data_IF_528450515736
#
_entry.id   IF_528450515736
#
_cell.length_a   1.000
_cell.length_b   1.000
_cell.length_c   1.000
_cell.angle_alpha   90.00
_cell.angle_beta   90.00
_cell.angle_gamma   90.00
#
_symmetry.space_group_name_H-M   'P 1'
#
loop_
_entity.id
_entity.type
_entity.pdbx_description
1 polymer ?
#
# COMPACT_ATOMS: atom_id res chain seq x y z
N UNK A 1 18.73 22.32 -15.29
CA UNK A 1 18.66 20.90 -14.96
C UNK A 1 17.13 21.22 -14.26
N UNK A 2 16.61 20.33 -14.67
CA UNK A 2 15.14 20.33 -13.89
C UNK A 2 15.13 18.51 -13.20
N UNK A 3 14.44 19.07 -12.14
CA UNK A 3 14.74 17.72 -10.88
C UNK A 3 13.22 17.33 -10.86
N UNK A 4 13.46 16.14 -10.95
CA UNK A 4 11.73 15.24 -10.14
C UNK A 4 11.89 14.87 -8.29
N UNK A 5 10.81 15.44 -7.79
CA UNK A 5 10.75 14.67 -6.53
C UNK A 5 9.88 13.32 -6.21
N UNK A 6 10.48 12.05 -6.14
CA UNK A 6 9.20 10.72 -5.62
C UNK A 6 9.31 10.84 -4.28
N UNK A 7 8.20 11.32 -3.54
CA UNK A 7 7.45 10.86 -2.15
C UNK A 7 7.35 9.25 -1.99
N UNK A 8 7.51 8.62 -0.58
CA UNK A 8 6.79 7.06 -0.33
C UNK A 8 6.70 7.36 1.22
N UNK A 9 5.85 7.24 1.55
CA UNK A 9 5.31 6.86 2.88
C UNK A 9 4.71 5.52 3.34
N UNK A 10 5.64 4.69 3.25
CA UNK A 10 5.78 3.15 4.03
C UNK A 10 5.15 2.95 5.72
N UNK A 11 4.91 1.50 5.38
CA UNK A 11 4.75 1.48 7.08
C UNK A 11 5.62 2.27 8.35
N UNK A 12 6.80 1.51 8.10
CA UNK A 12 7.91 2.05 9.35
C UNK A 12 8.90 3.74 8.60
N UNK A 13 8.45 3.99 7.34
CA UNK A 13 9.15 4.92 7.32
C UNK A 13 8.39 5.97 6.09
N UNK A 14 8.82 7.43 6.42
CA UNK A 14 8.80 8.38 4.83
C UNK A 14 9.72 8.45 4.05
N UNK A 15 10.01 7.83 2.65
CA UNK A 15 11.03 8.76 2.16
C UNK A 15 11.17 9.36 1.04
N UNK A 16 12.36 9.51 0.38
CA UNK A 16 12.16 10.29 -0.88
C UNK A 16 13.26 10.46 -1.82
N UNK A 17 13.39 10.59 -3.07
CA UNK A 17 14.20 10.66 -4.08
C UNK A 17 14.44 12.06 -4.94
N UNK A 18 15.06 12.81 -4.88
CA UNK A 18 15.20 13.83 -5.77
C UNK A 18 16.33 13.72 -7.31
N UNK A 19 15.70 13.20 -8.70
CA UNK A 19 16.45 13.15 -9.39
C UNK A 19 16.21 14.05 -10.84
N UNK A 20 17.62 13.89 -11.20
CA UNK A 20 18.11 15.00 -12.41
C UNK A 20 17.24 14.24 -13.40
N UNK A 21 16.46 14.95 -14.20
CA UNK A 21 15.31 14.09 -15.16
C UNK A 21 15.81 14.07 -16.68
N UNK A 22 16.98 15.06 -16.49
CA UNK A 22 18.04 14.95 -17.77
C UNK A 22 19.25 14.01 -18.18
N UNK A 23 19.18 13.09 -16.88
CA UNK A 23 20.70 12.84 -16.24
C UNK A 23 19.82 11.16 -16.08
N UNK A 24 18.67 11.09 -15.24
CA UNK A 24 18.74 9.81 -14.94
C UNK A 24 19.63 9.78 -13.50
N UNK A 25 20.29 10.35 -12.88
CA UNK A 25 20.49 9.79 -11.89
C UNK A 25 19.78 10.68 -10.38
N UNK A 26 20.20 10.36 -9.46
CA UNK A 26 19.61 10.54 -7.81
C UNK A 26 20.84 11.45 -7.57
N UNK A 27 19.78 13.05 -7.12
CA UNK A 27 21.07 14.35 -6.45
C UNK A 27 20.46 14.48 -5.16
N UNK A 28 19.59 13.83 -4.77
CA UNK A 28 19.56 13.80 -2.61
C UNK A 28 18.31 12.85 -3.12
N UNK A 29 18.57 12.38 -1.49
CA UNK A 29 18.11 11.39 -1.06
C UNK A 29 17.77 11.33 0.59
N UNK A 30 16.44 11.28 1.09
CA UNK A 30 16.28 10.97 2.08
C UNK A 30 15.18 10.06 2.59
N UNK A 31 15.38 9.55 4.34
CA UNK A 31 14.42 8.50 4.85
C UNK A 31 14.40 9.27 6.39
N UNK A 32 12.74 9.25 6.80
CA UNK A 32 12.82 9.32 7.82
C UNK A 32 11.94 7.65 8.80
N UNK A 33 12.87 7.03 9.09
CA UNK A 33 12.06 5.85 10.25
C UNK A 33 11.59 6.58 11.30
N UNK A 34 10.34 5.97 11.22
CA UNK A 34 9.01 6.31 12.40
C UNK A 34 9.26 6.50 13.66
N UNK A 35 9.85 4.75 14.01
CA UNK A 35 9.94 4.50 15.34
C UNK A 35 11.53 4.98 16.08
N UNK A 36 12.42 5.33 15.11
CA UNK A 36 13.58 5.86 15.49
C UNK A 36 13.63 7.54 15.66
N UNK A 37 13.36 8.31 14.86
CA UNK A 37 12.90 9.72 14.96
C UNK A 37 11.76 10.54 15.18
N UNK A 38 10.63 9.43 15.31
CA UNK A 38 9.27 10.27 16.09
C UNK A 38 8.95 9.55 16.84
N UNK A 39 9.86 9.15 18.11
CA UNK A 39 9.23 8.53 19.46
C UNK A 39 8.22 8.89 19.67
N UNK A 40 8.14 10.14 20.05
CA UNK A 40 7.00 10.63 20.52
C UNK A 40 5.19 10.14 19.95
N UNK A 41 5.41 9.75 18.70
CA UNK A 41 4.11 8.94 18.37
C UNK A 41 4.00 7.49 18.97
N UNK A 42 4.83 6.80 19.81
CA UNK A 42 5.19 5.89 20.27
C UNK A 42 4.76 4.78 19.61
N UNK A 43 5.07 4.72 18.23
CA UNK A 43 4.89 3.69 17.05
C UNK A 43 6.45 3.00 16.65
N UNK A 44 6.97 2.16 17.67
CA UNK A 44 8.29 1.83 16.85
C UNK A 44 8.59 0.86 15.38
N UNK A 45 7.50 0.71 15.44
CA UNK A 45 7.19 -0.12 14.30
C UNK A 45 6.58 0.54 12.70
N UNK A 46 6.27 1.60 13.40
CA UNK A 46 5.50 2.32 12.09
C UNK A 46 4.12 2.58 12.26
N UNK A 47 3.82 1.71 13.33
CA UNK A 47 2.17 1.58 14.05
C UNK A 47 2.51 1.88 15.83
N UNK A 48 1.25 2.30 16.57
CA UNK A 48 0.44 1.75 17.60
C UNK A 48 0.54 0.45 18.35
N UNK A 49 1.69 0.14 19.39
CA UNK A 49 1.78 -1.49 20.04
C UNK A 49 0.23 -1.82 20.52
N UNK A 50 0.08 -3.08 20.64
CA UNK A 50 -0.77 -3.10 21.49
C UNK A 50 -2.38 -3.49 21.14
N UNK A 51 -2.53 -3.20 19.92
CA UNK A 51 -3.88 -3.06 19.34
C UNK A 51 -4.97 -4.23 19.59
N UNK A 52 -6.18 -4.29 20.19
CA UNK A 52 -7.10 -4.85 20.32
C UNK A 52 -7.64 -5.55 19.44
N UNK A 53 -7.81 -7.19 19.03
CA UNK A 53 -8.68 -8.00 18.32
C UNK A 53 -8.08 -7.91 16.93
N UNK A 54 -6.81 -7.55 16.57
CA UNK A 54 -6.05 -7.35 15.19
C UNK A 54 -6.03 -6.07 14.63
N UNK A 55 -6.32 -5.44 16.04
CA UNK A 55 -6.35 -3.93 15.23
C UNK A 55 -4.88 -3.11 14.95
N UNK A 56 -4.49 -2.44 14.24
CA UNK A 56 -3.46 -2.14 13.68
C UNK A 56 -3.50 -0.33 12.96
N UNK A 57 -3.11 0.29 13.77
CA UNK A 57 -3.31 1.30 13.49
C UNK A 57 -2.22 2.59 13.58
N UNK A 58 -1.77 3.49 12.68
CA UNK A 58 -0.86 4.89 13.13
C UNK A 58 -1.82 5.87 13.49
N UNK A 59 -0.38 6.81 13.72
CA UNK A 59 -1.01 8.42 13.90
C UNK A 59 -0.87 8.91 12.76
N UNK A 60 -1.84 9.75 12.32
CA UNK A 60 -1.93 10.39 10.84
C UNK A 60 -0.59 11.58 11.16
N UNK A 61 -0.73 12.13 11.94
CA UNK A 61 0.58 13.24 12.37
C UNK A 61 1.96 13.15 12.24
N UNK A 62 1.95 11.52 12.39
CA UNK A 62 3.48 11.44 12.43
C UNK A 62 3.69 11.43 11.15
N UNK A 63 3.23 11.17 10.33
CA UNK A 63 2.89 10.82 8.96
C UNK A 63 3.59 12.66 8.04
N UNK A 64 2.86 13.57 8.77
CA UNK A 64 2.83 15.00 8.66
C UNK A 64 4.40 15.34 9.44
N UNK A 65 4.86 15.33 10.51
CA UNK A 65 6.22 15.28 11.14
C UNK A 65 7.25 14.75 10.49
N UNK A 66 7.18 12.91 9.83
CA UNK A 66 8.00 13.18 8.71
C UNK A 66 8.23 13.36 7.58
N UNK A 67 6.65 13.71 6.80
CA UNK A 67 6.92 14.54 5.56
C UNK A 67 8.00 16.20 5.82
N UNK A 68 7.72 16.72 6.80
CA UNK A 68 8.88 18.06 7.17
C UNK A 68 10.22 18.01 7.03
N UNK A 69 10.16 16.73 8.38
CA UNK A 69 11.62 16.37 8.59
C UNK A 69 12.24 15.92 7.09
N UNK A 70 11.97 15.51 6.33
CA UNK A 70 12.25 14.63 4.82
C UNK A 70 12.70 16.00 4.04
N UNK A 71 11.88 16.97 3.82
CA UNK A 71 11.76 18.31 3.40
C UNK A 71 12.40 18.98 3.42
N UNK A 72 13.18 18.96 5.08
CA UNK A 72 14.01 19.98 5.28
C UNK A 72 15.34 19.26 4.68
N UNK A 73 15.87 18.00 5.52
CA UNK A 73 17.09 17.15 5.09
C UNK A 73 17.10 17.26 3.75
N UNK A 74 16.34 16.92 2.45
CA UNK A 74 16.30 17.36 1.19
C UNK A 74 16.81 18.50 0.95
N UNK A 75 16.61 19.65 1.38
CA UNK A 75 17.05 21.17 1.25
C UNK A 75 17.89 21.66 1.54
N UNK A 76 18.54 20.86 2.43
CA UNK A 76 20.09 20.74 2.76
C UNK A 76 21.21 19.93 1.80
N UNK A 77 20.59 19.21 1.29
CA UNK A 77 21.65 18.58 0.09
C UNK A 77 21.26 19.41 -1.30
N UNK A 78 20.36 19.73 -1.26
CA UNK A 78 19.84 20.42 -3.24
C UNK A 78 19.33 21.42 -3.36
N UNK A 79 19.36 22.57 -4.22
CA UNK A 79 18.46 23.38 -4.35
C UNK A 79 17.14 22.99 -4.85
N UNK A 80 15.84 22.94 -4.18
CA UNK A 80 14.31 22.60 -4.30
C UNK A 80 13.90 23.64 -5.25
N UNK A 81 14.62 24.66 -5.60
CA UNK A 81 13.68 25.83 -6.47
C UNK A 81 13.54 25.02 -8.28
N UNK A 82 14.45 23.95 -7.90
CA UNK A 82 14.71 23.56 -9.63
C UNK A 82 14.09 22.30 -9.51
N UNK A 83 13.16 21.58 -8.19
CA UNK A 83 12.16 20.62 -8.42
C UNK A 83 10.82 21.24 -9.48
N UNK A 84 10.83 20.62 -10.24
CA UNK A 84 9.94 21.38 -11.77
C UNK A 84 8.40 19.92 -11.40
N UNK A 85 8.46 19.19 -11.17
CA UNK A 85 7.33 17.76 -10.82
C UNK A 85 7.61 16.91 -9.38
N UNK A 86 6.61 17.00 -8.39
CA UNK A 86 6.48 15.85 -7.82
C UNK A 86 5.59 14.92 -8.02
N UNK A 87 5.59 13.50 -7.32
CA UNK A 87 5.15 12.47 -7.11
C UNK A 87 5.09 11.66 -6.37
N UNK A 88 3.77 10.49 -5.44
CA UNK A 88 4.27 9.95 -4.65
C UNK A 88 3.34 8.55 -4.58
N UNK A 89 3.81 8.35 -3.41
CA UNK A 89 3.07 6.67 -3.11
C UNK A 89 2.82 6.80 -1.12
N UNK A 90 1.83 6.19 -1.14
CA UNK A 90 2.14 5.63 0.55
C UNK A 90 1.46 4.01 0.26
N UNK A 91 1.44 3.68 1.77
CA UNK A 91 0.94 1.95 2.15
C UNK A 91 -0.27 1.76 1.85
N UNK A 92 -0.91 1.16 1.15
CA UNK A 92 -1.80 0.54 0.32
C UNK A 92 -3.08 0.76 1.87
N UNK A 93 -4.39 0.87 2.03
CA UNK A 93 -5.61 0.57 2.55
C UNK A 93 -5.20 1.90 3.62
N UNK A 94 -4.40 1.99 4.22
CA UNK A 94 -4.56 3.22 5.49
C UNK A 94 -5.38 4.63 5.07
N UNK A 95 -6.26 4.92 5.90
CA UNK A 95 -6.97 5.81 6.03
C UNK A 95 -7.09 6.87 7.34
N UNK A 96 -7.55 8.02 6.77
CA UNK A 96 -7.58 9.22 7.42
C UNK A 96 -8.56 9.46 7.75
N UNK A 97 -9.30 10.02 8.62
CA UNK A 97 -10.78 10.75 9.13
C UNK A 97 -11.14 11.62 9.43
N UNK A 98 -11.76 12.89 8.85
CA UNK A 98 -11.32 14.47 8.83
C UNK A 98 -12.74 15.10 8.80
N UNK A 99 -12.56 15.91 9.98
CA UNK A 99 -14.16 16.63 10.12
C UNK A 99 -14.15 18.09 9.41
N UNK A 100 -15.25 19.04 9.25
CA UNK A 100 -15.65 20.00 8.49
C UNK A 100 -14.45 21.30 8.41
N UNK A 101 -13.50 21.09 9.55
CA UNK A 101 -12.61 22.19 9.71
C UNK A 101 -11.38 21.84 9.20
N UNK A 102 -11.22 20.46 7.89
CA UNK A 102 -10.14 19.78 7.33
C UNK A 102 -10.42 21.16 5.82
N UNK A 103 -11.13 21.76 4.90
CA UNK A 103 -11.33 22.57 4.43
C UNK A 103 -10.91 23.91 4.85
N UNK A 104 -10.88 24.38 5.68
CA UNK A 104 -10.30 25.78 6.07
C UNK A 104 -9.21 25.65 6.55
N UNK A 105 -8.61 24.68 7.36
CA UNK A 105 -7.43 24.47 7.54
C UNK A 105 -6.24 24.33 6.68
N UNK A 106 -6.67 23.60 5.52
CA UNK A 106 -5.58 23.12 4.22
C UNK A 106 -5.51 24.49 3.86
N UNK A 107 -6.41 24.96 3.33
CA UNK A 107 -6.03 25.99 2.40
C UNK A 107 -5.95 27.16 2.99
N UNK A 108 -5.19 26.97 4.49
CA UNK A 108 -4.65 28.60 5.00
C UNK A 108 -3.35 28.02 5.74
N UNK A 109 -2.71 26.84 5.55
CA UNK A 109 -1.21 26.62 5.97
C UNK A 109 -0.75 27.80 5.90
N UNK A 110 0.47 27.86 7.54
CA UNK A 110 1.32 29.03 7.92
C UNK A 110 2.42 28.27 7.95
N UNK A 111 3.56 28.98 7.56
CA UNK A 111 5.23 28.67 7.92
C UNK A 111 5.30 28.42 9.92
N UNK A 112 4.89 29.60 10.48
CA UNK A 112 5.24 29.33 11.60
C UNK A 112 4.85 28.41 12.62
N UNK A 113 4.03 27.12 12.25
CA UNK A 113 3.68 26.17 12.94
C UNK A 113 3.92 25.12 12.43
N UNK A 114 3.81 23.85 12.51
CA UNK A 114 4.40 22.60 12.00
C UNK A 114 2.51 21.90 11.31
N UNK A 115 2.93 21.31 10.21
CA UNK A 115 1.46 20.64 9.64
C UNK A 115 1.04 19.77 10.30
N UNK A 116 1.53 18.91 11.33
CA UNK A 116 0.36 18.39 12.68
C UNK A 116 0.30 19.25 13.87
N UNK A 117 1.03 20.75 13.84
CA UNK A 117 0.57 20.97 14.82
C UNK A 117 -0.97 22.10 14.36
N UNK A 118 -1.05 22.54 12.83
CA UNK A 118 -2.30 22.93 12.20
C UNK A 118 -3.21 21.92 11.78
N UNK A 119 -3.12 20.81 11.62
CA UNK A 119 -3.88 19.65 11.01
C UNK A 119 -4.45 18.95 11.95
N UNK A 120 -3.94 18.74 13.28
CA UNK A 120 -4.37 17.82 14.54
C UNK A 120 -6.04 17.88 14.90
N UNK A 121 -6.49 19.46 14.65
CA UNK A 121 -7.52 19.57 14.66
C UNK A 121 -8.49 19.25 14.40
N UNK A 122 -8.00 19.04 12.72
CA UNK A 122 -9.40 18.27 11.76
C UNK A 122 -9.42 16.89 11.48
N UNK A 123 -8.95 16.09 12.84
CA UNK A 123 -9.20 14.72 13.10
C UNK A 123 -10.53 14.61 13.59
N UNK A 124 -11.05 13.97 12.84
CA UNK A 124 -12.37 13.16 13.21
C UNK A 124 -12.12 11.98 13.88
N UNK A 125 -11.09 11.21 13.54
CA UNK A 125 -10.67 10.02 14.28
C UNK A 125 -9.02 10.23 14.63
N UNK A 126 -8.94 9.87 15.75
CA UNK A 126 -7.63 10.25 16.13
C UNK A 126 -6.15 9.43 15.59
N UNK A 127 -6.75 7.91 15.35
CA UNK A 127 -5.86 7.12 14.41
C UNK A 127 -6.30 6.29 13.36
N UNK A 128 -5.79 6.14 12.71
CA UNK A 128 -5.46 5.47 10.95
C UNK A 128 -5.55 4.09 11.19
N UNK A 129 -6.46 3.28 10.74
CA UNK A 129 -6.01 1.97 10.31
C UNK A 129 -5.23 1.79 9.38
N UNK A 130 -4.47 0.72 8.89
CA UNK A 130 -3.31 0.38 7.95
C UNK A 130 -3.78 -1.10 7.72
N UNK A 131 -2.97 -1.20 6.94
CA UNK A 131 -2.72 -2.65 6.24
C UNK A 131 -3.01 -4.00 6.84
N UNK A 132 -2.08 -3.90 7.79
CA UNK A 132 -1.90 -4.70 8.70
C UNK A 132 -3.06 -4.97 9.41
N UNK A 133 -4.14 -4.21 10.14
CA UNK A 133 -5.80 -4.45 10.38
C UNK A 133 -5.72 -5.24 10.31
N UNK A 134 -6.42 -6.46 11.06
CA UNK A 134 -7.29 -7.53 10.63
C UNK A 134 -8.08 -8.42 11.51
N UNK A 135 -9.08 -6.34 11.66
CA UNK A 135 -10.27 -6.79 13.29
C UNK A 135 -11.31 -6.83 12.06
N UNK A 136 -11.97 -6.08 11.14
CA UNK A 136 -13.03 -6.23 10.36
C UNK A 136 -13.61 -7.04 9.72
N UNK A 137 -13.35 -8.41 10.08
CA UNK A 137 -13.96 -9.88 9.33
C UNK A 137 -15.24 -10.24 9.89
N UNK A 138 -15.71 -9.34 10.33
CA UNK A 138 -17.76 -9.03 10.72
C UNK A 138 -18.03 -8.43 9.06
N UNK A 139 -17.09 -7.06 9.25
CA UNK A 139 -17.89 -6.16 8.74
C UNK A 139 -17.37 -6.57 7.09
N UNK A 140 -16.69 -7.40 6.54
CA UNK A 140 -16.22 -8.26 5.25
C UNK A 140 -17.51 -9.00 5.27
N UNK A 141 -18.16 -9.54 5.99
CA UNK A 141 -19.37 -10.43 5.58
C UNK A 141 -20.21 -9.73 5.74
N UNK A 142 -20.64 -8.67 6.53
CA UNK A 142 -22.05 -7.39 6.28
C UNK A 142 -22.03 -6.93 5.22
N UNK A 143 -20.66 -6.72 4.54
CA UNK A 143 -20.85 -5.96 3.49
C UNK A 143 -20.87 -6.99 1.91
N UNK A 144 -20.66 -8.31 2.05
CA UNK A 144 -20.37 -9.06 0.71
C UNK A 144 -21.99 -9.52 0.59
N UNK A 145 -22.42 -9.78 2.45
CA UNK A 145 -24.01 -10.30 2.09
C UNK A 145 -25.08 -9.23 1.97
N UNK A 146 -24.73 -7.99 1.95
CA UNK A 146 -25.63 -7.08 1.63
C UNK A 146 -25.79 -6.63 -0.36
N UNK A 147 -24.50 -7.47 -0.79
CA UNK A 147 -24.28 -6.75 -2.38
C UNK A 147 -24.50 -8.41 -2.73
N UNK A 148 -24.72 -9.72 -2.25
CA UNK A 148 -24.88 -10.37 -2.70
C UNK A 148 -23.91 -12.14 -2.67
N UNK A 149 -22.88 -11.51 -1.78
CA UNK A 149 -21.84 -12.39 -1.84
C UNK A 149 -20.30 -12.19 -2.37
N UNK A 150 -19.42 -12.92 -1.96
CA UNK A 150 -17.97 -12.42 -2.20
C UNK A 150 -18.02 -11.94 -3.63
N UNK A 151 -18.34 -13.33 -4.44
CA UNK A 151 -18.61 -13.40 -6.08
C UNK A 151 -18.85 -11.73 -6.64
N UNK A 152 -19.79 -10.84 -5.60
CA UNK A 152 -20.11 -9.87 -6.39
C UNK A 152 -19.41 -8.85 -5.76
N UNK A 153 -19.03 -8.32 -4.64
CA UNK A 153 -17.67 -8.03 -4.28
C UNK A 153 -16.69 -7.81 -5.11
N UNK A 154 -16.14 -9.01 -5.66
CA UNK A 154 -14.62 -9.44 -6.65
C UNK A 154 -15.20 -8.69 -7.50
N UNK A 155 -16.48 -9.11 -8.50
CA UNK A 155 -16.69 -9.06 -9.51
C UNK A 155 -16.51 -7.37 -9.91
N UNK A 156 -17.22 -6.53 -9.06
CA UNK A 156 -17.54 -5.42 -8.79
C UNK A 156 -16.17 -4.19 -8.30
N UNK A 157 -15.46 -5.12 -7.66
CA UNK A 157 -14.00 -4.00 -6.90
C UNK A 157 -12.55 -4.58 -7.56
N UNK A 158 -12.86 -5.82 -7.81
CA UNK A 158 -11.23 -6.21 -8.61
C UNK A 158 -10.65 -7.50 -7.32
N UNK A 159 -11.71 -7.03 -5.82
CA UNK A 159 -10.99 -8.02 -5.01
C UNK A 159 -12.53 -8.69 -3.95
N UNK A 160 -12.65 -9.90 -3.42
CA UNK A 160 -13.63 -10.02 -2.40
C UNK A 160 -13.17 -9.11 -1.14
N UNK A 161 -13.96 -9.16 -0.58
CA UNK A 161 -13.62 -8.40 1.10
C UNK A 161 -12.52 -8.90 1.99
N UNK A 162 -11.51 -8.20 2.42
CA UNK A 162 -10.65 -8.65 3.09
C UNK A 162 -10.61 -7.20 4.01
N UNK A 163 -10.19 -7.98 5.75
CA UNK A 163 -10.15 -7.29 6.52
C UNK A 163 -9.54 -5.64 6.42
N UNK A 164 -8.55 -5.98 5.92
CA UNK A 164 -7.54 -4.69 5.83
C UNK A 164 -7.89 -3.19 4.95
N UNK A 165 -9.07 -4.00 3.87
CA UNK A 165 -9.57 -2.97 3.28
C UNK A 165 -10.30 -1.76 3.84
N UNK A 166 -10.09 -1.21 3.05
CA UNK A 166 -10.45 0.87 3.97
C UNK A 166 -12.47 0.69 4.00
N UNK A 167 -13.34 0.10 2.84
CA UNK A 167 -14.80 -0.52 3.06
C UNK A 167 -14.84 -1.12 4.18
N UNK A 168 -14.69 -2.05 5.12
CA UNK A 168 -14.77 -2.75 5.93
C UNK A 168 -14.05 -2.07 7.21
N UNK A 169 -13.07 -1.24 6.98
CA UNK A 169 -12.45 -0.17 8.02
C UNK A 169 -13.56 0.74 8.15
N UNK A 170 -14.06 1.16 7.17
CA UNK A 170 -15.13 2.34 7.13
C UNK A 170 -16.34 2.08 8.10
N UNK A 171 -16.79 0.54 7.90
CA UNK A 171 -17.81 0.29 8.42
C UNK A 171 -17.64 0.05 9.71
N UNK A 172 -16.75 -0.55 10.11
CA UNK A 172 -16.73 -0.87 11.54
C UNK A 172 -16.10 0.55 12.01
N UNK A 173 -16.06 1.55 12.23
CA UNK A 173 -15.93 3.02 12.35
C UNK A 173 -16.92 3.17 12.53
N UNK A 174 -18.07 3.14 11.94
CA UNK A 174 -19.21 3.43 11.36
C UNK A 174 -20.31 2.75 12.78
N UNK A 175 -20.10 1.44 13.05
CA UNK A 175 -20.82 0.97 13.68
C UNK A 175 -20.14 1.47 15.26
N UNK A 176 -18.64 1.40 15.64
CA UNK A 176 -18.21 1.35 16.65
C UNK A 176 -18.28 3.24 17.60
N UNK A 177 -17.99 4.18 16.84
CA UNK A 177 -17.96 5.47 17.07
C UNK A 177 -19.16 6.24 15.81
N UNK A 178 -20.29 6.04 15.68
CA UNK A 178 -21.48 6.75 15.03
C UNK A 178 -21.39 8.36 14.63
N UNK A 179 -21.17 8.92 16.70
CA UNK A 179 -20.80 9.90 16.57
C UNK A 179 -19.79 10.87 15.72
N UNK A 180 -18.42 10.02 15.85
CA UNK A 180 -16.93 10.40 15.03
C UNK A 180 -17.55 10.58 13.60
N UNK A 181 -18.24 9.30 13.36
CA UNK A 181 -18.28 9.32 11.67
C UNK A 181 -19.39 10.55 11.28
N UNK A 182 -19.97 10.49 11.78
CA UNK A 182 -20.88 11.91 11.59
C UNK A 182 -20.58 13.12 11.46
N UNK A 183 -19.22 13.20 12.24
CA UNK A 183 -18.27 14.27 12.56
C UNK A 183 -18.01 14.60 11.05
N UNK A 184 -17.26 12.97 10.13
CA UNK A 184 -16.71 13.23 9.31
C UNK A 184 -17.05 13.33 8.18
N UNK A 185 -16.27 14.84 7.51
CA UNK A 185 -16.74 15.11 6.05
C UNK A 185 -16.24 14.93 5.05
N UNK A 186 -14.36 13.80 5.65
CA UNK A 186 -13.60 13.56 4.46
C UNK A 186 -12.61 12.41 5.14
N UNK A 187 -12.95 11.49 3.70
CA UNK A 187 -11.64 10.26 3.89
C UNK A 187 -11.07 10.26 3.28
N UNK A 188 -9.82 10.00 3.41
CA UNK A 188 -8.62 10.20 2.57
C UNK A 188 -8.12 8.61 2.69
N UNK A 189 -6.90 8.22 1.55
CA UNK A 189 -6.02 7.03 2.14
C UNK A 189 -5.14 7.54 2.33
N UNK A 190 -3.82 7.32 2.75
CA UNK A 190 -2.65 7.54 3.25
C UNK A 190 -1.73 8.54 1.75
N UNK A 191 -1.93 8.04 0.48
CA UNK A 191 -1.63 8.67 -0.66
C UNK A 191 -2.10 9.79 -0.90
N UNK A 192 -3.75 9.90 -0.62
CA UNK A 192 -4.33 11.25 -1.29
C UNK A 192 -4.47 11.86 0.17
N UNK A 193 -3.79 11.65 1.14
CA UNK A 193 -3.92 12.68 2.37
C UNK A 193 -2.81 13.29 2.01
N UNK A 194 -1.58 12.78 1.94
CA UNK A 194 -0.25 13.15 1.84
C UNK A 194 -0.26 14.53 0.56
N UNK A 195 -0.98 14.09 -0.35
CA UNK A 195 -1.15 14.63 -1.58
C UNK A 195 -1.83 15.83 -1.51
N UNK A 196 -3.05 15.78 -0.56
CA UNK A 196 -3.96 17.15 -0.26
C UNK A 196 -2.61 17.86 0.59
N UNK A 197 -2.56 17.42 1.36
CA UNK A 197 -1.39 18.46 1.81
C UNK A 197 -0.80 19.14 1.04
N UNK A 198 0.64 18.68 0.35
CA UNK A 198 1.24 19.09 -0.70
C UNK A 198 0.68 19.96 -1.68
N UNK A 199 -0.81 19.97 -1.96
CA UNK A 199 -1.70 20.74 -3.01
C UNK A 199 -2.23 21.84 -2.36
N UNK A 200 -1.85 22.05 -0.61
CA UNK A 200 -3.28 22.63 0.58
C UNK A 200 -4.71 22.61 -0.43
N UNK A 201 -5.05 21.35 -0.80
CA UNK A 201 -6.51 21.33 -1.33
C UNK A 201 -6.83 20.33 -0.88
N UNK A 202 -8.16 19.51 -1.37
CA UNK A 202 -8.62 18.43 -1.56
C UNK A 202 -8.48 17.55 -2.80
N UNK A 203 -7.58 16.39 -2.63
CA UNK A 203 -6.56 15.86 -3.96
C UNK A 203 -7.62 14.46 -4.08
N UNK A 204 -8.04 13.68 -5.09
CA UNK A 204 -8.35 12.46 -5.98
C UNK A 204 -7.57 11.52 -5.41
N UNK A 205 -8.12 10.66 -5.04
CA UNK A 205 -7.80 9.04 -5.01
C UNK A 205 -7.86 8.53 -6.13
N UNK A 206 -6.61 8.35 -6.15
CA UNK A 206 -5.99 6.98 -7.97
C UNK A 206 -7.16 5.93 -7.44
N UNK A 207 -7.35 5.67 -9.19
CA UNK A 207 -7.74 4.35 -9.47
C UNK A 207 -7.11 3.50 -8.58
N UNK A 208 -5.97 3.23 -8.79
CA UNK A 208 -4.56 2.20 -8.03
C UNK A 208 -5.29 1.98 -6.34
N UNK A 209 -4.82 3.07 -5.65
CA UNK A 209 -4.92 3.03 -4.38
C UNK A 209 -6.30 2.93 -3.99
N UNK A 210 -7.08 3.63 -4.61
CA UNK A 210 -8.96 3.97 -4.35
C UNK A 210 -9.53 1.80 -4.80
N UNK A 211 -9.21 1.22 -5.61
CA UNK A 211 -9.84 -0.22 -5.78
C UNK A 211 -9.21 -1.18 -4.26
N UNK A 212 -7.99 -0.44 -3.71
CA UNK A 212 -7.82 -1.21 -2.50
C UNK A 212 -8.87 -0.56 -1.55
N UNK A 213 -9.70 -0.03 -1.58
CA UNK A 213 -10.42 0.56 -0.71
C UNK A 213 -11.97 -0.86 -0.37
N UNK A 214 -11.96 -1.66 -1.35
CA UNK A 214 -13.00 -2.31 -2.04
C UNK A 214 -14.65 -1.83 -2.47
N UNK A 215 -14.65 -0.38 -2.91
CA UNK A 215 -15.51 0.92 -3.27
C UNK A 215 -15.59 1.21 -4.52
N UNK A 216 -14.17 1.59 -5.01
CA UNK A 216 -14.41 1.30 -7.01
C UNK A 216 -14.89 0.10 -7.58
N UNK A 217 -15.89 0.56 -8.09
CA UNK A 217 -16.20 -0.31 -9.38
C UNK A 217 -15.11 -0.74 -10.53
N UNK A 218 -14.65 -1.58 -10.88
CA UNK A 218 -13.67 -1.71 -11.57
C UNK A 218 -13.72 -1.73 -13.33
N UNK A 219 -14.89 -1.78 -13.57
CA UNK A 219 -15.30 -1.65 -15.21
C UNK A 219 -15.48 0.16 -15.46
N UNK A 220 -15.52 0.84 -14.29
CA UNK A 220 -16.37 2.58 -14.38
C UNK A 220 -15.07 3.21 -13.97
N UNK A 221 -13.89 2.57 -12.85
CA UNK A 221 -13.37 3.17 -12.05
C UNK A 221 -13.87 4.57 -11.25
N UNK A 222 -14.79 4.60 -11.30
CA UNK A 222 -15.54 5.40 -9.95
C UNK A 222 -16.01 4.43 -8.73
N UNK A 223 -17.01 5.45 -8.10
CA UNK A 223 -17.18 4.76 -6.98
C UNK A 223 -18.70 3.95 -6.92
N UNK A 224 -18.46 2.35 -6.56
CA UNK A 224 -19.57 1.99 -6.91
C UNK A 224 -20.49 1.81 -5.53
N UNK A 225 -21.92 1.86 -6.07
CA UNK A 225 -23.09 2.93 -5.09
C UNK A 225 -23.76 1.92 -4.59
N UNK A 226 -23.45 0.51 -4.56
CA UNK A 226 -24.18 -0.46 -3.90
C UNK A 226 -22.81 -0.55 -3.09
N UNK A 227 -21.98 -0.64 -3.06
CA UNK A 227 -20.33 -1.09 -1.88
C UNK A 227 -20.57 -0.01 -1.24
N UNK A 228 -20.84 1.11 -1.30
CA UNK A 228 -20.83 2.34 -0.65
C UNK A 228 -22.08 2.22 0.55
N UNK A 229 -23.11 2.34 -0.17
CA UNK A 229 -24.12 1.58 0.64
C UNK A 229 -23.98 0.55 1.92
N UNK A 230 -23.61 -0.40 1.15
CA UNK A 230 -23.83 -1.85 2.15
C UNK A 230 -22.35 -1.47 2.88
N UNK A 231 -21.84 -0.54 3.23
CA UNK A 231 -20.66 0.12 3.75
C UNK A 231 -21.00 0.94 5.07
N UNK A 232 -21.82 2.31 4.89
CA UNK A 232 -21.76 3.11 5.72
C UNK A 232 -23.12 4.30 4.83
N UNK A 233 -23.28 4.82 5.86
CA UNK A 233 -24.48 5.83 5.19
C UNK A 233 -23.50 7.21 4.84
N UNK A 234 -24.45 7.81 3.66
CA UNK A 234 -23.83 9.31 3.00
C UNK A 234 -22.31 8.86 3.05
N UNK A 235 -21.99 7.85 2.37
CA UNK A 235 -20.34 7.38 2.36
C UNK A 235 -19.76 8.46 1.20
N UNK A 236 -20.54 8.40 0.24
CA UNK A 236 -20.25 9.18 -0.86
C UNK A 236 -19.80 10.60 -1.25
N UNK A 237 -21.09 10.91 -0.39
CA UNK A 237 -20.40 12.51 0.34
C UNK A 237 -18.98 12.64 0.93
N UNK A 238 -18.96 11.83 1.83
CA UNK A 238 -17.28 11.79 2.72
C UNK A 238 -15.94 11.16 1.61
N UNK A 239 -16.10 11.20 0.35
CA UNK A 239 -15.11 10.73 -0.29
C UNK A 239 -14.78 11.48 -1.30
N UNK A 240 -13.61 11.41 -1.92
CA UNK A 240 -12.80 12.57 -2.64
C UNK A 240 -13.32 11.66 -3.73
N UNK A 241 -13.30 12.59 -5.27
CA UNK A 241 -13.48 12.11 -6.28
C UNK A 241 -12.18 10.74 -6.81
N UNK A 242 -12.66 9.89 -7.97
CA UNK A 242 -11.67 8.92 -7.98
C UNK A 242 -10.99 9.51 -9.21
N UNK A 243 -9.97 9.43 -9.76
CA UNK A 243 -9.24 10.18 -11.13
C UNK A 243 -7.51 9.09 -11.17
N UNK A 244 -7.16 9.31 -12.41
CA UNK A 244 -6.22 8.66 -12.92
C UNK A 244 -5.13 9.12 -12.20
N UNK A 245 -3.77 8.06 -11.84
CA UNK A 245 -2.28 8.68 -10.95
C UNK A 245 -1.79 9.28 -12.01
N UNK A 246 -1.33 9.02 -12.93
CA UNK A 246 -0.84 10.37 -14.42
C UNK A 246 -1.20 11.32 -14.37
N UNK A 247 -2.71 11.86 -14.02
CA UNK A 247 -2.77 13.39 -13.85
C UNK A 247 -2.69 14.40 -12.71
N UNK A 248 -2.71 15.51 -13.06
CA UNK A 248 -2.12 16.23 -11.87
C UNK A 248 -3.17 16.46 -11.06
N UNK A 249 -3.06 16.55 -9.70
CA UNK A 249 -3.71 16.87 -8.59
C UNK A 249 -3.93 18.50 -8.07
N UNK A 250 -2.75 19.28 -8.25
CA UNK A 250 -3.08 20.67 -8.48
C UNK A 250 -1.18 20.99 -8.38
N UNK A 251 -1.36 22.18 -7.90
CA UNK A 251 -0.18 22.87 -7.43
C UNK A 251 0.72 23.08 -6.44
N UNK A 252 1.91 22.53 -6.21
CA UNK A 252 2.56 22.61 -4.77
C UNK A 252 2.09 24.02 -3.70
N UNK A 253 1.27 23.86 -2.80
CA UNK A 253 0.96 24.92 -2.16
C UNK A 253 2.17 26.00 -1.28
N UNK A 254 2.01 27.23 -1.20
CA UNK A 254 2.70 28.16 -0.46
C UNK A 254 3.20 27.97 0.83
N UNK A 255 2.89 27.06 1.67
CA UNK A 255 3.51 26.58 2.74
C UNK A 255 4.84 26.38 2.19
N UNK A 256 5.04 25.24 1.12
CA UNK A 256 6.26 24.58 1.00
C UNK A 256 7.42 25.52 0.07
N UNK A 257 6.66 26.33 -0.75
CA UNK A 257 7.62 27.41 -1.60
C UNK A 257 8.36 28.30 -0.60
N UNK A 258 7.34 28.54 0.52
CA UNK A 258 7.93 29.34 1.79
C UNK A 258 8.73 28.87 2.30
N UNK A 259 8.49 27.78 2.75
CA UNK A 259 9.15 27.45 4.21
C UNK A 259 10.69 26.28 3.43
N UNK A 260 10.72 25.60 2.65
CA UNK A 260 11.58 25.08 1.54
C UNK A 260 12.33 25.87 0.54
N UNK A 261 11.94 26.21 0.13
CA UNK A 261 12.28 27.22 -1.00
C UNK A 261 12.31 26.57 -2.52
N UNK A 262 11.07 25.64 -2.92
CA UNK A 262 10.18 25.30 -3.94
C UNK A 262 10.03 26.51 -4.73
N UNK A 263 10.11 26.19 -6.20
CA UNK A 263 9.66 26.92 -7.06
C UNK A 263 7.91 27.49 -6.80
N UNK A 264 7.93 28.31 -7.29
CA UNK A 264 6.00 28.15 -7.45
C UNK A 264 5.50 27.84 -8.49
N UNK A 265 4.07 27.18 -8.31
CA UNK A 265 3.36 26.44 -9.41
C UNK A 265 3.95 24.86 -9.62
N UNK A 266 4.98 24.53 -8.61
CA UNK A 266 5.49 23.25 -9.23
C UNK A 266 3.63 22.35 -9.20
N UNK A 267 3.84 21.27 -9.99
CA UNK A 267 3.03 20.40 -10.60
C UNK A 267 3.18 19.53 -9.57
N UNK A 268 2.07 18.52 -8.70
CA UNK A 268 1.91 17.35 -7.94
C UNK A 268 0.82 16.70 -8.16
N UNK A 269 1.32 15.49 -8.81
CA UNK A 269 0.77 14.58 -9.66
C UNK A 269 -0.32 14.04 -8.25
N UNK A 270 -1.34 13.33 -9.04
CA UNK A 270 -2.32 12.78 -7.93
C UNK A 270 -1.30 11.16 -7.41
N UNK A 271 -0.96 11.07 -5.84
CA UNK A 271 -0.08 9.96 -5.54
C UNK A 271 -1.23 8.43 -5.62
N UNK A 272 -0.54 7.45 -5.70
CA UNK A 272 -1.15 6.21 -5.42
C UNK A 272 -0.73 5.31 -4.38
N UNK A 273 -0.97 3.97 -3.74
CA UNK A 273 -0.63 2.98 -3.45
C UNK A 273 1.06 2.69 -3.74
N UNK A 274 1.67 2.29 -2.87
CA UNK A 274 3.02 1.75 -2.90
C UNK A 274 3.03 0.24 -4.00
N UNK A 275 2.39 -0.54 -4.14
CA UNK A 275 2.36 -1.81 -5.33
C UNK A 275 2.04 -1.08 -6.32
N UNK A 276 0.91 -0.45 -6.54
CA UNK A 276 0.98 0.45 -8.11
C UNK A 276 1.72 1.04 -8.65
N UNK A 277 2.42 2.46 -7.70
CA UNK A 277 3.61 2.77 -7.96
C UNK A 277 4.66 1.81 -8.34
N UNK A 278 5.24 0.83 -7.45
CA UNK A 278 5.95 -0.16 -7.77
C UNK A 278 5.89 -0.61 -9.22
N UNK A 279 4.70 -1.34 -9.53
CA UNK A 279 4.70 -1.34 -10.86
C UNK A 279 5.10 -0.67 -11.85
N UNK A 280 4.88 0.57 -11.57
CA UNK A 280 5.10 1.71 -12.01
C UNK A 280 6.81 1.93 -12.29
N UNK A 281 7.02 2.04 -11.23
CA UNK A 281 8.89 2.05 -10.74
C UNK A 281 9.86 0.91 -11.47
N UNK A 282 9.32 -0.44 -11.48
CA UNK A 282 10.08 -1.25 -12.40
C UNK A 282 9.69 -1.23 -13.51
N UNK A 283 9.18 -0.59 -14.29
CA UNK A 283 8.86 -0.32 -15.76
C UNK A 283 8.44 -1.36 -16.64
N UNK A 284 7.13 -1.95 -15.52
CA UNK A 284 6.26 -3.21 -15.68
C UNK A 284 4.64 -2.49 -15.88
N UNK A 285 4.64 -1.13 -16.45
CA UNK A 285 2.80 -0.12 -16.11
C UNK A 285 2.56 -0.89 -17.62
N UNK A 286 3.16 -1.44 -18.90
CA UNK A 286 2.49 -2.00 -19.85
C UNK A 286 2.14 -3.49 -19.81
N UNK A 287 1.16 -3.86 -20.77
CA UNK A 287 0.87 -5.43 -20.79
C UNK A 287 2.04 -6.50 -21.14
N UNK A 288 2.17 -7.39 -20.73
CA UNK A 288 3.24 -8.07 -21.26
C UNK A 288 4.30 -8.43 -20.50
N UNK A 289 4.72 -7.12 -19.56
CA UNK A 289 5.76 -7.51 -18.37
C UNK A 289 5.13 -7.89 -16.97
N UNK A 290 5.72 -8.30 -16.28
CA UNK A 290 4.96 -8.54 -14.47
C UNK A 290 6.47 -8.59 -13.91
N UNK A 291 6.34 -7.98 -12.76
CA UNK A 291 6.65 -8.15 -11.43
C UNK A 291 7.05 -9.42 -10.26
N UNK A 292 7.94 -9.91 -10.14
CA UNK A 292 8.00 -10.78 -8.69
C UNK A 292 8.94 -10.05 -7.98
N UNK A 293 8.04 -9.84 -6.50
CA UNK A 293 8.65 -9.71 -5.76
C UNK A 293 9.23 -10.66 -4.23
N UNK A 294 9.91 -10.98 -4.49
CA UNK A 294 10.56 -11.89 -3.26
C UNK A 294 11.05 -11.49 -1.49
N UNK A 295 10.01 -11.60 -0.87
CA UNK A 295 9.88 -10.83 0.35
C UNK A 295 9.49 -12.15 1.46
N UNK A 296 9.29 -11.61 2.51
CA UNK A 296 8.89 -12.13 3.89
C UNK A 296 7.46 -13.25 3.43
N UNK A 297 6.61 -12.03 2.86
CA UNK A 297 5.37 -12.87 1.06
C UNK A 297 6.32 -12.41 -0.04
N UNK A 298 5.92 -13.28 -0.81
CA UNK A 298 6.14 -12.96 -2.10
C UNK A 298 4.90 -12.25 -2.96
N UNK A 299 5.19 -10.88 -3.64
CA UNK A 299 4.29 -10.79 -4.14
C UNK A 299 4.24 -10.77 -5.64
N UNK A 300 3.34 -10.89 -6.60
CA UNK A 300 3.72 -11.01 -8.46
C UNK A 300 2.54 -9.32 -8.55
N UNK A 301 2.57 -9.39 -9.54
CA UNK A 301 1.71 -7.97 -9.84
C UNK A 301 2.10 -7.59 -11.42
N UNK A 302 1.44 -7.60 -12.36
CA UNK A 302 1.87 -7.02 -13.85
C UNK A 302 0.22 -6.11 -14.29
N UNK A 303 0.99 -5.26 -15.38
CA UNK A 303 -0.34 -4.62 -16.05
C UNK A 303 -0.74 -5.67 -16.89
N UNK A 304 -2.04 -5.82 -16.91
CA UNK A 304 -3.46 -6.08 -17.73
C UNK A 304 -3.88 -5.99 -18.95
N UNK A 305 -3.73 -6.51 -19.75
CA UNK A 305 -4.46 -5.77 -21.24
C UNK A 305 -5.97 -6.09 -20.97
N UNK A 306 -6.81 -6.36 -20.42
CA UNK A 306 -8.48 -5.99 -20.30
C UNK A 306 -8.76 -6.59 -18.30
N UNK A 307 -9.29 -5.59 -18.10
CA UNK A 307 -9.70 -5.73 -16.74
C UNK A 307 -10.65 -7.62 -16.64
N UNK A 308 -9.83 -8.32 -15.85
CA UNK A 308 -10.47 -9.44 -15.37
C UNK A 308 -10.25 -9.62 -14.02
N UNK A 309 -11.47 -9.56 -13.27
CA UNK A 309 -11.44 -10.11 -12.04
C UNK A 309 -11.28 -12.00 -11.75
N UNK A 310 -10.74 -12.21 -10.64
CA UNK A 310 -10.40 -13.26 -10.47
C UNK A 310 -11.54 -13.86 -9.66
N UNK A 311 -12.07 -14.74 -9.97
CA UNK A 311 -13.93 -15.80 -9.44
C UNK A 311 -13.57 -16.33 -8.61
N UNK A 312 -11.79 -16.69 -8.17
CA UNK A 312 -11.79 -17.29 -6.50
C UNK A 312 -11.35 -16.59 -5.47
N UNK A 313 -11.01 -15.07 -6.25
CA UNK A 313 -10.71 -13.99 -5.29
C UNK A 313 -9.41 -13.92 -4.48
N UNK A 314 -8.40 -14.80 -5.57
CA UNK A 314 -7.11 -15.25 -4.71
C UNK A 314 -6.32 -13.89 -5.21
N UNK A 315 -7.08 -13.48 -6.26
CA UNK A 315 -5.87 -11.82 -7.10
C UNK A 315 -6.62 -10.88 -6.72
N UNK A 316 -6.36 -9.47 -6.74
CA UNK A 316 -6.62 -8.43 -6.91
C UNK A 316 -6.33 -7.66 -7.86
N UNK A 317 -7.32 -6.52 -8.07
CA UNK A 317 -7.32 -5.99 -9.60
C UNK A 317 -7.62 -4.38 -8.60
N UNK A 318 -6.07 -3.75 -9.28
CA UNK A 318 -6.04 -2.43 -8.99
C UNK A 318 -5.75 -1.89 -10.46
N UNK A 319 -6.35 -0.15 -10.04
CA UNK A 319 -5.74 0.89 -11.31
C UNK A 319 -4.39 0.77 -11.36
N UNK A 320 -4.09 0.68 -12.75
CA UNK A 320 -2.13 0.83 -13.34
C UNK A 320 -2.50 2.52 -13.17
N UNK A 321 -1.26 3.21 -12.53
CA UNK A 321 -1.26 4.72 -12.21
C UNK A 321 -0.85 5.34 -13.75
N UNK A 322 -0.23 4.54 -14.21
CA UNK A 322 0.04 4.74 -15.84
C UNK A 322 -1.50 4.84 -16.78
N UNK A 323 -2.58 4.13 -16.59
CA UNK A 323 -3.42 3.76 -17.55
C UNK A 323 -3.72 2.43 -17.15
N UNK A 324 -4.93 2.30 -17.30
CA UNK A 324 -5.37 1.00 -17.49
C UNK A 324 -5.80 0.14 -16.45
N UNK A 325 -5.89 -1.13 -16.10
CA UNK A 325 -5.37 -1.98 -14.52
C UNK A 325 -4.10 -2.80 -14.86
N UNK A 326 -3.94 -3.37 -13.51
CA UNK A 326 -3.03 -4.24 -12.78
C UNK A 326 -3.69 -5.34 -11.85
N UNK A 327 -2.93 -6.45 -12.15
CA UNK A 327 -3.16 -7.77 -11.08
C UNK A 327 -2.46 -7.64 -10.33
N UNK A 328 -3.01 -7.92 -8.76
CA UNK A 328 -1.41 -8.26 -8.11
C UNK A 328 -1.99 -9.70 -6.70
N UNK A 329 -1.26 -10.45 -6.39
CA UNK A 329 -1.52 -11.53 -6.20
C UNK A 329 -0.56 -11.73 -4.81
N UNK A 330 -0.71 -12.28 -3.58
CA UNK A 330 0.14 -12.13 -2.89
C UNK A 330 0.64 -13.54 -2.25
N UNK A 331 1.89 -14.20 -1.85
CA UNK A 331 1.81 -15.75 -1.72
C UNK A 331 2.04 -15.61 0.10
N UNK A 332 1.79 -15.65 0.58
CA UNK A 332 2.35 -16.04 2.31
C UNK A 332 3.22 -16.60 2.84
N UNK A 333 3.19 -17.68 1.89
CA UNK A 333 4.96 -19.04 2.08
C UNK A 333 6.16 -18.23 1.11
N UNK A 334 6.28 -17.29 1.30
CA UNK A 334 7.34 -16.48 0.58
C UNK A 334 8.55 -16.88 0.79
N UNK A 335 9.45 -16.12 1.11
CA UNK A 335 10.64 -16.24 2.19
C UNK A 335 10.85 -16.96 3.52
N UNK A 336 9.96 -17.30 4.10
CA UNK A 336 9.34 -18.11 5.34
C UNK A 336 9.63 -19.76 4.92
N UNK A 337 9.29 -19.50 3.90
CA UNK A 337 9.31 -21.37 3.24
C UNK A 337 10.41 -21.39 3.16
N UNK A 338 11.40 -20.62 2.50
CA UNK A 338 12.58 -21.07 1.89
C UNK A 338 13.15 -21.22 3.09
N UNK A 339 13.18 -19.75 4.11
CA UNK A 339 13.79 -20.10 5.53
C UNK A 339 13.47 -21.37 6.21
N UNK A 340 12.12 -21.77 6.25
CA UNK A 340 11.89 -23.27 6.69
C UNK A 340 12.60 -24.19 6.72
N UNK A 341 12.66 -24.57 5.17
CA UNK A 341 13.56 -25.56 4.31
C UNK A 341 14.90 -25.37 4.89
N UNK A 342 15.74 -24.42 4.59
CA UNK A 342 17.42 -24.01 5.43
C UNK A 342 17.53 -24.38 6.53
N UNK A 343 16.23 -23.98 7.51
CA UNK A 343 16.81 -24.04 8.77
C UNK A 343 16.56 -25.50 9.13
N UNK A 344 15.27 -26.51 8.57
CA UNK A 344 15.47 -27.76 8.44
C UNK A 344 16.71 -28.48 8.80
N UNK A 345 17.62 -28.08 7.95
CA UNK A 345 18.88 -28.76 7.52
C UNK A 345 19.70 -28.13 8.22
N UNK A 346 19.99 -27.28 9.10
CA UNK A 346 20.49 -26.39 9.53
C UNK A 346 21.71 -25.36 8.87
N UNK A 347 21.53 -25.40 7.30
CA UNK A 347 22.06 -24.46 6.88
C UNK A 347 22.19 -23.03 6.47
N UNK A 348 23.11 -22.68 6.43
CA UNK A 348 23.04 -20.92 6.12
C UNK A 348 23.06 -20.42 4.73
N UNK A 349 22.56 -19.43 3.56
CA UNK A 349 22.29 -19.06 2.93
C UNK A 349 23.07 -19.03 1.51
N UNK A 350 24.61 -19.25 2.14
CA UNK A 350 25.71 -19.95 0.92
C UNK A 350 25.08 -21.13 0.32
N UNK A 351 25.38 -22.15 1.60
CA UNK A 351 24.89 -23.31 1.64
C UNK A 351 23.91 -23.83 1.26
N UNK A 352 22.54 -22.97 1.26
CA UNK A 352 21.13 -22.60 0.44
C UNK A 352 21.60 -22.93 -0.96
N UNK A 353 22.08 -21.70 -1.50
CA UNK A 353 22.29 -21.35 -2.64
C UNK A 353 23.09 -22.50 -3.48
N UNK A 354 24.11 -23.04 -2.67
CA UNK A 354 25.35 -24.15 -3.27
C UNK A 354 24.82 -25.30 -3.61
N UNK A 355 23.60 -25.92 -2.82
CA UNK A 355 22.32 -26.61 -2.25
C UNK A 355 21.47 -26.30 -4.13
N UNK A 356 21.00 -25.64 -4.25
CA UNK A 356 19.90 -25.19 -5.23
C UNK A 356 20.82 -25.15 -6.68
N UNK A 357 22.25 -24.87 -6.75
CA UNK A 357 22.84 -24.56 -7.64
C UNK A 357 23.20 -25.86 -8.15
N UNK A 358 23.27 -26.83 -7.63
CA UNK A 358 23.88 -28.44 -7.74
C UNK A 358 22.83 -29.57 -8.36
N UNK A 359 21.16 -28.67 -7.93
CA UNK A 359 20.40 -29.74 -8.33
C UNK A 359 19.97 -29.01 -9.73
N UNK A 360 19.32 -29.86 -10.58
CA UNK A 360 19.09 -29.65 -12.10
C UNK A 360 17.77 -28.78 -12.22
N UNK A 361 17.63 -28.31 -12.97
CA UNK A 361 15.75 -27.90 -13.38
C UNK A 361 15.38 -28.97 -13.45
N UNK A 362 13.93 -28.99 -13.23
CA UNK A 362 12.84 -29.94 -12.35
C UNK A 362 13.28 -30.90 -11.80
N UNK A 363 14.08 -30.63 -10.35
CA UNK A 363 14.85 -31.44 -9.32
C UNK A 363 14.70 -33.11 -9.64
N UNK A 364 14.38 -33.46 -11.09
CA UNK A 364 14.72 -34.67 -11.05
C UNK A 364 13.18 -35.43 -11.12
N UNK A 365 12.27 -34.72 -11.22
CA UNK A 365 10.52 -35.12 -10.94
C UNK A 365 10.33 -35.12 -9.44
N UNK A 366 10.93 -34.53 -8.30
CA UNK A 366 10.94 -34.71 -7.11
C UNK A 366 10.22 -32.93 -6.54
N UNK A 367 9.04 -32.72 -6.29
CA UNK A 367 8.01 -31.78 -5.87
C UNK A 367 7.65 -31.28 -5.03
N UNK A 368 7.37 -29.89 -4.44
CA UNK A 368 7.01 -29.98 -3.23
C UNK A 368 5.89 -28.79 -3.55
N UNK A 369 4.62 -28.61 -2.83
CA UNK A 369 4.08 -27.27 -2.40
C UNK A 369 4.30 -26.91 -1.40
N UNK A 370 5.30 -26.12 -0.91
CA UNK A 370 6.25 -25.02 -0.27
C UNK A 370 5.10 -24.37 0.56
N UNK A 371 3.89 -24.63 1.18
CA UNK A 371 2.69 -23.96 1.87
C UNK A 371 3.36 -24.85 3.54
N UNK A 372 3.74 -23.80 4.46
CA UNK A 372 4.45 -24.30 5.59
C UNK A 372 3.47 -23.46 6.61
N UNK A 373 2.32 -22.91 6.49
CA UNK A 373 1.64 -21.85 6.46
C UNK A 373 0.10 -21.65 5.41
N UNK A 374 -1.30 -21.70 6.42
CA UNK A 374 -2.22 -21.22 5.40
C UNK A 374 -1.79 -20.47 4.21
N UNK A 375 -2.22 -20.28 3.17
CA UNK A 375 -2.29 -19.47 1.49
C UNK A 375 -2.96 -18.99 1.36
N UNK A 376 -2.84 -17.68 0.77
CA UNK A 376 -4.00 -16.84 0.56
C UNK A 376 -4.25 -16.66 -1.19
N UNK A 377 -3.32 -17.36 -2.12
CA UNK A 377 -3.53 -17.88 -3.22
C UNK A 377 -2.83 -19.09 -3.87
N UNK A 378 -3.32 -19.90 -4.06
CA UNK A 378 -4.46 -20.17 -4.11
C UNK A 378 -4.80 -20.70 -2.02
N UNK A 379 -6.05 -20.34 -2.15
CA UNK A 379 -6.62 -20.28 -0.68
C UNK A 379 -7.07 -21.80 -0.30
N UNK A 380 -5.61 -22.35 0.49
CA UNK A 380 -5.53 -23.59 0.90
C UNK A 380 -5.08 -23.15 2.32
N UNK A 381 -5.77 -24.23 3.29
CA UNK A 381 -5.53 -24.46 4.82
C UNK A 381 -4.72 -25.34 4.86
N UNK A 382 -2.89 -25.54 4.34
CA UNK A 382 -2.17 -26.36 5.02
C UNK A 382 -1.29 -25.92 5.83
N UNK A 383 -0.72 -26.44 6.94
CA UNK A 383 0.19 -26.22 7.63
C UNK A 383 1.55 -27.07 7.68
N UNK A 384 1.98 -27.57 6.85
CA UNK A 384 2.67 -28.51 6.32
C UNK A 384 3.08 -28.78 4.39
N UNK A 385 4.17 -28.69 4.33
CA UNK A 385 4.29 -28.80 2.74
C UNK A 385 4.00 -30.50 2.10
N UNK A 386 3.63 -30.35 0.97
CA UNK A 386 3.35 -31.68 0.50
C UNK A 386 4.48 -31.74 -0.58
N UNK A 387 5.00 -33.53 -0.40
CA UNK A 387 6.32 -33.51 -1.20
C UNK A 387 5.74 -34.75 -1.82
N UNK A 388 6.38 -35.07 -3.13
CA UNK A 388 6.05 -35.79 -3.99
C UNK A 388 7.67 -36.18 -4.97
N UNK A 389 8.19 -37.56 -4.17
CA UNK A 389 8.86 -37.73 -5.53
C UNK A 389 9.62 -39.05 -5.17
N UNK A 390 11.47 -39.03 -4.59
CA UNK A 390 11.89 -39.64 -3.94
C UNK A 390 12.13 -40.29 -2.54
N UNK A 391 11.83 -41.31 -2.11
CA UNK A 391 11.66 -41.68 -1.02
C UNK A 391 12.84 -41.02 0.30
N UNK A 392 14.03 -40.79 -0.43
CA UNK A 392 14.94 -39.27 0.38
C UNK A 392 14.30 -38.31 0.08
N UNK A 393 13.83 -37.79 -0.26
CA UNK A 393 13.16 -36.18 -0.44
C UNK A 393 11.83 -36.11 0.39
N UNK A 394 11.14 -37.06 0.00
CA UNK A 394 9.45 -37.12 0.67
C UNK A 394 10.04 -37.39 2.43
N UNK A 395 10.98 -38.00 3.03
CA UNK A 395 11.48 -38.16 3.99
C UNK A 395 12.71 -37.07 4.75
N UNK A 396 12.48 -35.99 3.92
CA UNK A 396 13.51 -34.68 3.97
C UNK A 396 15.14 -35.52 4.88
N UNK A 397 15.67 -36.28 4.01
CA UNK A 397 17.03 -36.83 3.64
C UNK A 397 17.65 -36.22 2.78
N UNK A 398 16.90 -35.78 1.74
CA UNK A 398 17.99 -35.09 0.67
C UNK A 398 17.59 -33.65 0.26
N UNK A 399 18.16 -33.11 1.13
CA UNK A 399 18.50 -31.57 1.29
C UNK A 399 18.74 -30.84 -0.06
N UNK A 400 19.38 -31.59 -0.92
CA UNK A 400 19.12 -30.42 -2.47
C UNK A 400 18.02 -30.79 -3.49
N UNK A 401 17.56 -31.66 -3.04
CA UNK A 401 16.35 -31.78 -4.06
C UNK A 401 15.48 -30.96 -3.09
N UNK A 402 15.37 -30.95 -1.70
CA UNK A 402 14.09 -30.12 -0.82
C UNK A 402 14.03 -28.59 -1.27
N UNK A 403 15.84 -27.73 -0.91
CA UNK A 403 15.66 -26.33 -1.49
C UNK A 403 15.29 -26.39 -3.50
N UNK A 404 16.09 -27.37 -4.12
CA UNK A 404 15.72 -27.03 -4.97
C UNK A 404 13.91 -27.15 -5.54
N UNK A 405 13.23 -28.32 -4.79
CA UNK A 405 11.73 -28.27 -4.82
C UNK A 405 11.19 -27.01 -4.37
N UNK A 406 11.46 -26.26 -3.18
CA UNK A 406 10.57 -25.34 -2.67
C UNK A 406 10.60 -24.14 -3.36
N UNK A 407 12.12 -23.67 -4.17
CA UNK A 407 12.27 -22.88 -5.11
C UNK A 407 11.36 -22.53 -6.24
N UNK A 408 11.46 -24.04 -6.81
CA UNK A 408 10.51 -24.40 -7.80
C UNK A 408 9.36 -24.38 -7.95
N UNK A 409 8.76 -24.79 -6.41
CA UNK A 409 7.12 -24.70 -6.08
C UNK A 409 6.55 -24.04 -5.78
#
# INVERSE_FOLDING_TARGET
MSYALGLDSSTQSCSALIIDVALGTVVAEASINFGAQLPQYNAPSGFIPDGANGEVHSDPLMWLDALEMLLKELAEQCDLSKVSAISGAGQQHGSVYLNDQWFYEIDSLTTDQTLSQQLAKTLSRTTSPIWMDSSTGEECREIANAVGGDHIVCAKSGSIAIERFTGPQIRRFYKNDAAAYEQTTRIHLVSSFLCSVLIGGDAPIDTGDGAGMNLVNIDTWDWDTDLLEATAPDLLKKLPKVAQGNTTAGTLSSYFTKKYGFAADVPVTIFTGDNPSSLVGMGASQPGKLVVSLGTSDTFFAAMPNVVADPAGCGHVFGNPSGGSMSLQCFVNGSLAREAVKDKFSYDWDQFSQAFANTPSGNNGNLMVPFFRPESSPRVDLEAPILKGSSAFENWVDADAAIRACVEG
#
